data_IF_139150514107
#
_entry.id   IF_139150514107
#
_cell.length_a   1.000
_cell.length_b   1.000
_cell.length_c   1.000
_cell.angle_alpha   90.00
_cell.angle_beta   90.00
_cell.angle_gamma   90.00
#
_symmetry.space_group_name_H-M   'P 1'
#
loop_
_entity.id
_entity.type
_entity.pdbx_description
1 polymer ?
#
# COMPACT_ATOMS: atom_id res chain seq x y z
N UNK A 1 -5.25 -34.57 15.59
CA UNK A 1 -5.98 -34.71 14.34
C UNK A 1 -7.13 -34.04 14.97
N UNK A 2 -7.43 -33.26 15.99
CA UNK A 2 -8.40 -32.21 16.26
C UNK A 2 -7.84 -31.26 16.15
N UNK A 3 -6.73 -30.52 15.95
CA UNK A 3 -6.38 -29.34 15.86
C UNK A 3 -5.84 -29.13 14.46
N UNK A 4 -5.65 -29.63 13.36
CA UNK A 4 -5.26 -29.99 12.16
C UNK A 4 -6.71 -29.58 11.30
N UNK A 5 -7.92 -30.26 11.62
CA UNK A 5 -9.33 -30.24 11.29
C UNK A 5 -9.98 -28.83 11.84
N UNK A 6 -9.77 -28.62 12.87
CA UNK A 6 -10.12 -27.26 13.62
C UNK A 6 -9.52 -26.11 12.91
N UNK A 7 -8.23 -25.68 12.19
CA UNK A 7 -7.61 -25.23 11.50
C UNK A 7 -8.11 -24.69 10.25
N UNK A 8 -8.28 -26.00 9.34
CA UNK A 8 -8.94 -26.62 8.45
C UNK A 8 -10.07 -25.93 8.24
N UNK A 9 -11.25 -26.17 9.37
CA UNK A 9 -12.58 -25.83 9.69
C UNK A 9 -12.53 -24.20 9.55
N UNK A 10 -12.21 -23.31 10.07
CA UNK A 10 -11.94 -22.15 10.45
C UNK A 10 -11.72 -21.50 9.51
N UNK A 11 -10.93 -21.87 8.53
CA UNK A 11 -10.04 -21.21 7.24
C UNK A 11 -11.61 -21.65 6.12
N UNK A 12 -11.89 -22.70 5.96
CA UNK A 12 -13.45 -23.08 5.56
C UNK A 12 -14.58 -22.07 5.58
N UNK A 13 -14.59 -22.20 6.75
CA UNK A 13 -16.01 -21.16 7.70
C UNK A 13 -15.37 -19.51 6.92
N UNK A 14 -13.98 -19.37 6.97
CA UNK A 14 -13.85 -17.92 6.59
C UNK A 14 -13.95 -17.48 5.32
N UNK A 15 -13.67 -18.94 4.28
CA UNK A 15 -13.77 -18.65 3.40
C UNK A 15 -14.80 -18.40 2.86
N UNK A 16 -15.86 -19.23 3.26
CA UNK A 16 -17.66 -19.18 3.09
C UNK A 16 -17.72 -18.08 3.31
N UNK A 17 -17.42 -17.15 4.52
CA UNK A 17 -17.98 -15.90 4.90
C UNK A 17 -17.80 -14.88 4.38
N UNK A 18 -15.90 -15.03 3.40
CA UNK A 18 -16.19 -14.61 2.02
C UNK A 18 -17.02 -14.33 0.99
N UNK A 19 -17.31 -15.76 0.83
CA UNK A 19 -18.18 -15.65 0.04
C UNK A 19 -19.44 -15.26 -0.26
N UNK A 20 -20.15 -15.39 1.20
CA UNK A 20 -21.53 -14.85 1.59
C UNK A 20 -21.37 -13.32 1.38
N UNK A 21 -20.15 -12.42 1.56
CA UNK A 21 -20.57 -10.88 2.07
C UNK A 21 -19.50 -10.37 0.95
N UNK A 22 -20.33 -9.27 -0.12
CA UNK A 22 -19.95 -8.84 -1.30
C UNK A 22 -18.59 -7.80 -0.71
N UNK A 23 -18.87 -6.77 0.73
CA UNK A 23 -18.06 -5.99 1.13
C UNK A 23 -16.30 -6.57 1.73
N UNK A 24 -16.72 -7.74 2.20
CA UNK A 24 -15.38 -8.38 2.52
C UNK A 24 -14.42 -8.58 1.32
N UNK A 25 -15.36 -9.16 0.51
CA UNK A 25 -14.25 -9.44 -1.05
C UNK A 25 -13.70 -8.13 -1.33
N UNK A 26 -14.54 -6.95 -1.43
CA UNK A 26 -14.13 -5.77 -1.43
C UNK A 26 -12.56 -5.44 -1.19
N UNK A 27 -12.98 -5.42 0.25
CA UNK A 27 -11.50 -5.22 1.45
C UNK A 27 -10.42 -6.68 1.05
N UNK A 28 -10.61 -7.67 0.63
CA UNK A 28 -9.91 -8.59 0.72
C UNK A 28 -9.01 -8.14 -0.99
N UNK A 29 -9.39 -8.11 -1.54
CA UNK A 29 -8.89 -7.35 -2.85
C UNK A 29 -8.30 -6.02 -2.84
N UNK A 30 -8.82 -5.32 -1.63
CA UNK A 30 -7.75 -3.75 -1.79
C UNK A 30 -6.55 -4.73 -0.96
N UNK A 31 -6.82 -4.64 0.30
CA UNK A 31 -5.91 -5.77 1.08
C UNK A 31 -4.70 -6.30 0.42
N UNK A 32 -4.88 -7.18 -0.30
CA UNK A 32 -4.30 -8.18 -1.25
C UNK A 32 -3.33 -7.23 -2.49
N UNK A 33 -4.35 -6.42 -3.11
CA UNK A 33 -3.54 -5.13 -3.92
C UNK A 33 -2.60 -3.71 -2.70
N UNK A 34 -2.76 -3.42 -1.73
CA UNK A 34 -1.70 -2.87 -0.73
C UNK A 34 -0.66 -3.79 -0.27
N UNK A 35 -0.44 -4.84 0.42
CA UNK A 35 0.57 -5.68 0.52
C UNK A 35 1.18 -5.74 -0.59
N UNK A 36 0.45 -5.83 -1.99
CA UNK A 36 1.28 -6.39 -3.20
C UNK A 36 2.19 -5.06 -3.52
N UNK A 37 1.66 -3.71 -3.58
CA UNK A 37 2.37 -2.27 -3.89
C UNK A 37 3.32 -2.40 -2.68
N UNK A 38 2.82 -2.36 -0.92
CA UNK A 38 4.04 -2.17 -0.27
C UNK A 38 5.11 -2.79 -0.25
N UNK A 39 4.95 -4.33 -0.97
CA UNK A 39 6.25 -5.50 -1.15
C UNK A 39 6.95 -4.51 -2.88
N UNK A 40 6.52 -4.16 -3.15
CA UNK A 40 6.98 -3.61 -4.69
C UNK A 40 8.10 -1.87 -4.09
N UNK A 41 7.17 -1.17 -3.08
CA UNK A 41 7.84 0.16 -2.77
C UNK A 41 9.54 -0.42 -2.27
N UNK A 42 9.42 -1.73 -1.49
CA UNK A 42 11.23 -2.31 -0.95
C UNK A 42 11.70 -2.69 -1.86
N UNK A 43 11.20 -3.45 -3.10
CA UNK A 43 11.84 -4.38 -3.86
C UNK A 43 12.88 -3.16 -5.28
N UNK A 44 11.88 -2.07 -5.16
CA UNK A 44 12.11 -1.48 -6.76
C UNK A 44 13.85 -0.60 -6.40
N UNK A 45 14.65 -1.01 -7.36
CA UNK A 45 16.12 -0.30 -6.96
C UNK A 45 15.87 1.36 -6.91
N UNK A 46 14.82 1.83 -7.82
CA UNK A 46 14.98 3.30 -8.85
C UNK A 46 13.79 3.66 -7.66
N UNK A 47 14.00 4.75 -6.75
CA UNK A 47 13.39 5.32 -6.14
C UNK A 47 11.80 6.26 -6.07
N UNK A 48 12.11 6.40 -7.58
CA UNK A 48 10.85 7.37 -8.28
C UNK A 48 9.74 6.31 -8.08
N UNK A 49 10.40 4.92 -8.67
CA UNK A 49 9.45 3.45 -9.01
C UNK A 49 8.71 3.55 -7.17
N UNK A 50 9.80 3.17 -6.56
CA UNK A 50 8.93 3.30 -4.73
C UNK A 50 7.98 4.03 -4.42
N UNK A 51 8.16 5.74 -5.26
CA UNK A 51 7.37 6.57 -4.41
C UNK A 51 6.20 6.31 -5.33
N UNK A 52 5.95 5.75 -6.53
CA UNK A 52 4.83 5.55 -7.17
C UNK A 52 3.98 4.67 -6.69
N UNK A 53 4.66 3.66 -6.38
CA UNK A 53 3.83 2.09 -5.26
C UNK A 53 3.28 2.91 -4.10
N UNK A 54 3.87 3.58 -3.10
CA UNK A 54 4.01 4.10 -2.21
C UNK A 54 2.26 5.06 -2.31
N UNK A 55 2.43 5.84 -3.37
CA UNK A 55 1.06 6.52 -3.44
C UNK A 55 0.05 5.67 -4.05
N UNK A 56 0.34 3.99 -4.81
CA UNK A 56 -0.71 3.42 -4.96
C UNK A 56 -1.35 2.43 -3.57
N UNK A 57 -0.38 2.61 -2.62
CA UNK A 57 -0.57 2.09 -1.27
C UNK A 57 -1.95 3.02 -0.63
N UNK A 58 -1.36 4.14 -0.78
CA UNK A 58 -2.51 5.58 -0.25
C UNK A 58 -3.48 5.66 -1.03
N UNK A 59 -3.76 5.18 -2.16
CA UNK A 59 -5.14 5.45 -2.86
C UNK A 59 -5.68 4.15 -2.44
N UNK A 60 -5.04 2.93 -2.05
CA UNK A 60 -5.97 1.96 -1.45
C UNK A 60 -6.64 1.53 -0.53
N UNK A 61 -6.15 2.58 0.35
CA UNK A 61 -6.25 3.16 1.52
C UNK A 61 -7.66 3.77 1.49
N UNK A 62 -7.39 4.85 0.60
CA UNK A 62 -8.06 5.96 0.85
C UNK A 62 -9.86 5.10 0.10
N UNK A 63 -9.69 4.13 -0.85
CA UNK A 63 -11.14 3.46 -1.31
C UNK A 63 -11.23 2.87 -0.10
N UNK A 64 -10.59 2.06 0.65
CA UNK A 64 -10.80 1.45 2.09
C UNK A 64 -11.65 2.08 2.66
N UNK A 65 -11.42 3.59 3.16
CA UNK A 65 -12.11 4.60 3.85
C UNK A 65 -13.73 4.95 3.17
N UNK A 66 -13.35 5.01 1.77
CA UNK A 66 -15.04 4.90 1.56
C UNK A 66 -15.73 3.65 1.37
N UNK A 67 -15.39 2.40 1.73
CA UNK A 67 -16.01 1.31 1.84
C UNK A 67 -16.54 1.28 3.16
N UNK A 68 -15.92 1.92 4.29
CA UNK A 68 -15.96 2.08 5.58
C UNK A 68 -17.19 3.15 5.61
N UNK A 69 -17.89 3.63 4.61
CA UNK A 69 -18.60 5.30 5.00
C UNK A 69 -17.87 6.16 5.65
N UNK A 70 -16.39 5.89 5.77
CA UNK A 70 -15.38 7.36 6.23
C UNK A 70 -15.19 8.46 5.41
N UNK A 71 -16.27 9.03 4.68
CA UNK A 71 -16.20 9.75 3.58
C UNK A 71 -14.88 10.80 3.65
N UNK A 72 -14.97 11.28 5.10
CA UNK A 72 -13.84 13.13 5.27
C UNK A 72 -13.31 12.39 5.43
N UNK A 73 -12.66 11.44 6.15
CA UNK A 73 -11.19 10.74 6.24
C UNK A 73 -10.59 10.16 4.72
N UNK A 74 -11.34 9.72 4.24
CA UNK A 74 -10.87 8.97 3.20
C UNK A 74 -10.31 10.33 2.00
N UNK A 75 -11.16 11.23 1.67
CA UNK A 75 -10.79 12.54 1.19
C UNK A 75 -9.56 12.58 1.82
N UNK A 76 -9.49 13.05 2.99
CA UNK A 76 -8.49 13.69 3.50
C UNK A 76 -7.22 13.04 3.05
N UNK A 77 -6.92 11.14 2.83
CA UNK A 77 -6.22 10.35 2.92
C UNK A 77 -5.73 10.63 1.34
N UNK A 78 -6.53 11.23 0.43
CA UNK A 78 -6.12 11.48 -0.86
C UNK A 78 -5.64 12.46 -1.17
N UNK A 79 -6.50 13.85 -0.07
CA UNK A 79 -5.55 14.90 -0.76
C UNK A 79 -4.09 14.92 0.13
N UNK A 80 -3.90 14.76 1.09
CA UNK A 80 -2.74 15.11 1.91
C UNK A 80 -1.81 13.64 1.40
N UNK A 81 -2.39 12.60 1.80
CA UNK A 81 -0.80 11.84 1.39
C UNK A 81 -0.80 11.50 0.16
N UNK A 82 -1.81 11.11 -0.68
CA UNK A 82 -1.75 10.76 -1.62
C UNK A 82 -1.01 11.98 -2.72
N UNK A 83 -1.85 13.08 -2.46
CA UNK A 83 -1.07 14.62 -2.81
C UNK A 83 -0.16 14.92 -2.17
N UNK A 84 -0.16 15.83 -1.25
CA UNK A 84 0.80 16.45 -0.69
C UNK A 84 2.15 15.31 -0.20
N UNK A 85 1.92 14.26 0.26
CA UNK A 85 3.22 13.72 0.74
C UNK A 85 4.21 12.60 0.26
N UNK A 86 3.07 12.44 -0.56
CA UNK A 86 3.78 11.52 -1.81
C UNK A 86 4.66 12.57 -2.38
N UNK A 87 3.98 13.65 -3.41
CA UNK A 87 4.65 14.08 -3.72
C UNK A 87 5.70 14.60 -3.36
N UNK A 88 6.19 15.50 -1.84
CA UNK A 88 7.01 15.50 -1.25
C UNK A 88 8.47 14.37 -1.18
N UNK A 89 7.77 13.44 -0.80
CA UNK A 89 9.00 12.06 -0.94
C UNK A 89 9.52 11.91 -1.87
N UNK A 90 8.38 11.89 -3.14
CA UNK A 90 9.28 11.56 -4.75
C UNK A 90 9.95 12.78 -4.77
N UNK A 91 10.03 14.07 -4.80
CA UNK A 91 10.73 14.85 -5.17
C UNK A 91 12.18 15.42 -3.77
N UNK A 92 11.83 14.91 -2.39
CA UNK A 92 12.77 14.52 -1.58
C UNK A 92 14.04 13.31 -2.03
N UNK A 93 13.50 12.17 -2.19
CA UNK A 93 14.28 11.29 -2.86
C UNK A 93 15.30 11.53 -3.87
N UNK A 94 14.78 12.19 -5.05
CA UNK A 94 14.81 12.81 -6.14
C UNK A 94 16.21 13.61 -6.19
N UNK A 95 16.08 14.98 -5.14
CA UNK A 95 17.21 15.55 -4.71
C UNK A 95 18.33 14.89 -4.05
N UNK A 96 17.58 14.30 -2.81
CA UNK A 96 18.92 13.35 -1.84
C UNK A 96 19.86 12.37 -3.26
N UNK A 97 19.45 12.13 -3.97
CA UNK A 97 20.03 11.08 -5.24
C UNK A 97 21.28 11.93 -5.78
N UNK A 98 21.22 12.66 -6.28
CA UNK A 98 21.81 13.77 -6.71
C UNK A 98 22.68 14.00 -6.07
N UNK A 99 22.82 14.80 -4.73
CA UNK A 99 23.71 14.40 -4.09
C UNK A 99 24.92 13.91 -3.62
N UNK A 100 24.59 13.06 -3.29
CA UNK A 100 25.16 11.70 -2.86
C UNK A 100 26.35 11.12 -4.93
N UNK A 101 25.71 11.66 -5.49
CA UNK A 101 26.82 11.10 -6.71
C UNK A 101 27.67 11.97 -7.56
N UNK A 102 27.62 13.19 -6.25
CA UNK A 102 28.94 14.49 -6.82
C UNK A 102 29.85 14.27 -5.76
N UNK A 103 29.39 13.70 -4.94
CA UNK A 103 30.87 13.63 -3.98
C UNK A 103 31.97 12.42 -4.46
N UNK A 104 31.17 11.60 -5.38
CA UNK A 104 32.00 10.39 -5.82
C UNK A 104 32.99 10.92 -6.96
N UNK A 105 33.17 12.19 -7.39
CA UNK A 105 33.07 12.98 -8.74
C UNK A 105 34.62 13.97 -8.01
N UNK A 106 34.38 14.37 -6.95
CA UNK A 106 35.38 15.33 -6.34
C UNK A 106 36.55 14.96 -5.85
N UNK A 107 36.72 13.50 -5.66
CA UNK A 107 37.61 12.85 -4.91
C UNK A 107 38.74 12.09 -5.68
N UNK A 108 38.83 12.19 -7.00
CA UNK A 108 39.68 11.51 -8.64
C UNK A 108 40.78 12.66 -9.13
#
# INVERSE_FOLDING_TARGET
MAILEDIWNGFCDFVNYLWCNGDLVAFVILAAISITAAIYVIYDRLPVHSAFYLALVFVTVAVTYFFLEAEFIGVIQLLVYVGAITILFAFSIMLTRRYIQEEDFDDE
#
